data_IF_011799554028
#
_entry.id   IF_011799554028
#
_cell.length_a   1.000
_cell.length_b   1.000
_cell.length_c   1.000
_cell.angle_alpha   90.00
_cell.angle_beta   90.00
_cell.angle_gamma   90.00
#
_symmetry.space_group_name_H-M   'P 1'
#
loop_
_entity.id
_entity.type
_entity.pdbx_description
1 polymer ?
#
# COMPACT_ATOMS: atom_id res chain seq x y z
N UNK A 1 -11.89 0.87 -21.83
CA UNK A 1 -12.84 -0.56 -21.82
C UNK A 1 -12.42 -1.75 -22.46
N UNK A 2 -12.05 -1.75 -23.64
CA UNK A 2 -11.55 -3.73 -24.65
C UNK A 2 -10.84 -4.45 -23.80
N UNK A 3 -9.59 -3.11 -22.75
CA UNK A 3 -8.34 -4.09 -22.01
C UNK A 3 -9.61 -4.56 -20.96
N UNK A 4 -9.92 -4.25 -20.43
CA UNK A 4 -11.04 -4.48 -18.76
C UNK A 4 -11.66 -6.18 -19.33
N UNK A 5 -12.19 -5.44 -20.30
CA UNK A 5 -13.76 -6.55 -20.61
C UNK A 5 -12.76 -7.71 -21.09
N UNK A 6 -11.94 -7.55 -22.13
CA UNK A 6 -10.88 -9.01 -22.95
C UNK A 6 -10.13 -9.58 -22.25
N UNK A 7 -9.03 -8.61 -21.82
CA UNK A 7 -8.18 -9.11 -21.25
C UNK A 7 -7.93 -8.52 -19.42
N UNK A 8 -9.07 -8.47 -18.25
CA UNK A 8 -8.17 -7.92 -16.98
C UNK A 8 -7.38 -8.65 -16.58
N UNK A 9 -6.66 -9.86 -16.92
CA UNK A 9 -5.67 -10.61 -15.62
C UNK A 9 -4.12 -9.38 -16.49
N UNK A 10 -4.34 -8.98 -17.88
CA UNK A 10 -3.08 -8.33 -18.56
C UNK A 10 -2.72 -6.95 -17.16
N UNK A 11 -4.01 -6.35 -16.93
CA UNK A 11 -4.16 -5.25 -16.28
C UNK A 11 -4.27 -5.49 -14.83
N UNK A 12 -4.97 -6.67 -14.10
CA UNK A 12 -4.12 -7.01 -13.23
C UNK A 12 -3.13 -7.22 -12.46
N UNK A 13 -2.00 -7.52 -13.31
CA UNK A 13 -0.76 -7.75 -13.34
C UNK A 13 0.25 -6.57 -13.88
N UNK A 14 -0.17 -5.92 -14.29
CA UNK A 14 0.60 -4.62 -14.43
C UNK A 14 0.02 -3.35 -13.76
N UNK A 15 -1.18 -3.35 -13.31
CA UNK A 15 -1.78 -2.43 -12.43
C UNK A 15 -0.98 -1.45 -11.80
N UNK A 16 0.56 -2.11 -11.25
CA UNK A 16 1.40 -0.92 -10.29
C UNK A 16 1.75 0.58 -11.16
N UNK A 17 2.47 -0.43 -12.63
CA UNK A 17 3.08 0.05 -13.77
C UNK A 17 1.98 1.61 -14.48
N UNK A 18 0.71 1.05 -14.63
CA UNK A 18 -0.18 2.33 -14.75
C UNK A 18 -0.55 3.14 -13.83
N UNK A 19 -0.66 2.52 -12.25
CA UNK A 19 -1.16 3.87 -11.29
C UNK A 19 0.10 4.75 -11.61
N UNK A 20 0.85 4.10 -11.02
CA UNK A 20 2.64 5.01 -11.27
C UNK A 20 2.90 5.84 -12.25
N UNK A 21 2.59 5.65 -14.02
CA UNK A 21 2.23 6.40 -15.04
C UNK A 21 1.55 6.95 -15.20
N UNK A 22 0.15 7.07 -14.56
CA UNK A 22 -1.04 7.93 -14.33
C UNK A 22 -0.73 9.39 -13.42
N UNK A 23 -1.21 10.10 -13.59
CA UNK A 23 -1.30 11.26 -12.49
C UNK A 23 -2.42 10.87 -11.43
N UNK A 24 -2.13 11.26 -10.36
CA UNK A 24 -3.11 11.39 -9.34
C UNK A 24 -4.24 11.47 -9.40
N UNK A 25 -4.45 12.60 -10.12
CA UNK A 25 -5.70 13.55 -10.49
C UNK A 25 -6.37 12.66 -11.47
N UNK A 26 -5.97 12.02 -12.23
CA UNK A 26 -6.81 10.42 -13.20
C UNK A 26 -7.69 9.57 -12.45
N UNK A 27 -8.43 9.97 -11.74
CA UNK A 27 -9.36 8.89 -11.03
C UNK A 27 -10.02 8.09 -11.53
N UNK A 28 -10.94 8.41 -12.88
CA UNK A 28 -11.60 7.28 -13.76
C UNK A 28 -10.01 6.52 -14.66
N UNK A 29 -9.40 6.81 -14.49
CA UNK A 29 -8.42 5.81 -15.62
C UNK A 29 -7.87 5.13 -14.67
N UNK A 30 -7.05 5.16 -13.25
CA UNK A 30 -7.01 4.33 -12.37
C UNK A 30 -8.04 3.75 -11.76
N UNK A 31 -9.51 3.76 -11.86
CA UNK A 31 -10.23 3.22 -10.75
C UNK A 31 -10.67 1.81 -12.37
N UNK A 32 -10.56 2.55 -13.74
CA UNK A 32 -10.45 1.17 -14.46
C UNK A 32 -9.27 0.14 -14.72
N UNK A 33 -8.55 0.65 -14.17
CA UNK A 33 -7.29 -0.58 -14.13
C UNK A 33 -7.29 -1.17 -12.46
N UNK A 34 -7.58 -0.29 -11.90
CA UNK A 34 -7.58 -0.71 -10.46
C UNK A 34 -9.21 -1.96 -10.20
N UNK A 35 -10.02 -1.94 -10.53
CA UNK A 35 -11.23 -2.87 -10.82
C UNK A 35 -10.91 -3.83 -11.49
N UNK A 36 -9.84 -4.27 -11.97
CA UNK A 36 -9.92 -5.50 -12.97
C UNK A 36 -9.66 -6.26 -12.04
N UNK A 37 -9.99 -7.55 -12.01
CA UNK A 37 -9.78 -8.86 -11.71
C UNK A 37 -9.92 -9.88 -12.59
N UNK A 38 -9.12 -11.15 -12.04
CA UNK A 38 -9.34 -12.42 -12.90
C UNK A 38 -10.67 -12.96 -13.34
N UNK A 39 -10.73 -13.55 -14.51
CA UNK A 39 -12.34 -13.79 -14.46
C UNK A 39 -12.47 -14.93 -14.21
N UNK A 40 -11.69 -15.63 -13.35
CA UNK A 40 -12.31 -16.96 -12.52
C UNK A 40 -12.82 -16.43 -11.72
N UNK A 41 -12.37 -15.47 -10.50
CA UNK A 41 -12.87 -15.13 -9.27
C UNK A 41 -14.06 -14.38 -9.40
N UNK A 42 -15.38 -14.64 -8.55
CA UNK A 42 -16.44 -13.95 -8.22
C UNK A 42 -16.20 -12.92 -6.94
N UNK A 43 -16.09 -11.88 -7.25
CA UNK A 43 -16.18 -10.77 -6.19
C UNK A 43 -17.43 -10.74 -5.72
N UNK A 44 -17.51 -11.12 -4.24
CA UNK A 44 -19.20 -11.00 -3.70
C UNK A 44 -19.41 -9.67 -3.46
N UNK A 45 -20.55 -9.30 -3.09
CA UNK A 45 -21.35 -8.13 -3.48
C UNK A 45 -21.00 -7.54 -1.93
N UNK A 46 -20.22 -6.22 -2.41
CA UNK A 46 -19.59 -5.33 -0.64
C UNK A 46 -21.46 -4.93 0.15
N UNK A 47 -21.94 -4.71 -0.63
CA UNK A 47 -23.21 -4.92 0.41
C UNK A 47 -23.85 -6.09 0.93
N UNK A 48 -23.56 -7.33 0.94
CA UNK A 48 -23.93 -8.38 1.67
C UNK A 48 -23.79 -7.74 3.46
N UNK A 49 -25.40 -8.00 4.08
CA UNK A 49 -25.12 -7.57 5.13
C UNK A 49 -24.61 -8.91 5.73
N UNK A 50 -23.86 -8.37 6.87
CA UNK A 50 -22.77 -9.73 8.00
C UNK A 50 -21.96 -9.90 6.85
N UNK A 51 -21.05 -9.71 5.85
CA UNK A 51 -20.17 -10.02 4.91
C UNK A 51 -19.09 -10.12 5.93
N UNK A 52 -18.38 -11.27 5.82
CA UNK A 52 -17.15 -11.44 6.63
C UNK A 52 -16.09 -11.48 5.68
N UNK A 53 -15.13 -10.27 5.13
CA UNK A 53 -14.31 -10.28 4.37
C UNK A 53 -13.08 -11.70 4.61
N UNK A 54 -12.92 -11.57 6.26
CA UNK A 54 -12.00 -12.95 6.62
C UNK A 54 -12.45 -14.02 6.45
N UNK A 55 -13.20 -14.64 5.37
CA UNK A 55 -14.17 -15.69 5.39
C UNK A 55 -13.52 -16.21 3.82
N UNK A 56 -13.32 -14.98 3.30
CA UNK A 56 -12.83 -15.24 1.82
C UNK A 56 -11.53 -16.30 1.61
N UNK A 57 -11.64 -17.31 0.94
CA UNK A 57 -10.31 -18.40 0.89
C UNK A 57 -9.06 -17.33 0.13
N UNK A 58 -9.53 -16.48 -0.55
CA UNK A 58 -8.87 -15.45 -2.01
C UNK A 58 -7.91 -14.67 -0.80
N UNK A 59 -8.23 -13.76 0.31
CA UNK A 59 -7.30 -13.45 0.55
C UNK A 59 -6.35 -13.62 1.60
N UNK A 60 -6.02 -15.12 1.29
CA UNK A 60 -4.52 -15.32 1.44
C UNK A 60 -3.79 -15.74 0.20
N UNK A 61 -4.32 -15.33 -1.01
CA UNK A 61 -3.69 -15.38 -2.26
C UNK A 61 -3.01 -14.25 -2.76
N UNK A 62 -1.75 -13.81 -3.17
CA UNK A 62 -0.70 -13.02 -2.77
C UNK A 62 -0.93 -12.38 -4.51
N UNK A 63 -1.09 -11.40 -4.85
CA UNK A 63 -1.60 -10.86 -6.19
C UNK A 63 -0.64 -10.85 -6.97
N UNK A 64 -0.56 -11.12 -8.39
CA UNK A 64 0.84 -11.09 -9.20
C UNK A 64 1.12 -9.79 -9.75
N UNK A 65 1.94 -9.19 -9.54
CA UNK A 65 3.18 -7.73 -10.02
C UNK A 65 4.10 -8.03 -10.78
N UNK A 66 3.66 -8.00 -12.09
CA UNK A 66 4.67 -8.15 -13.15
C UNK A 66 5.91 -6.92 -13.13
N UNK A 67 6.28 -6.30 -11.99
CA UNK A 67 6.96 -4.94 -12.48
C UNK A 67 8.06 -5.32 -11.13
N UNK A 68 8.58 -4.75 -11.00
CA UNK A 68 10.05 -4.98 -9.70
C UNK A 68 9.86 -3.61 -9.27
N UNK A 69 8.57 -3.58 -8.65
CA UNK A 69 8.67 -1.97 -7.66
C UNK A 69 10.13 -1.56 -7.22
N UNK A 70 10.44 -2.69 -5.99
CA UNK A 70 11.83 -2.23 -5.35
C UNK A 70 12.95 -1.96 -5.87
N UNK A 71 12.77 -1.54 -7.27
CA UNK A 71 14.01 -0.99 -8.09
C UNK A 71 14.11 0.61 -7.99
N UNK A 72 12.96 0.96 -7.15
CA UNK A 72 12.42 2.42 -7.67
C UNK A 72 12.74 2.85 -5.45
N UNK A 73 13.15 2.32 -4.87
CA UNK A 73 13.69 2.30 -3.70
C UNK A 73 15.11 2.90 -4.02
N UNK A 74 15.86 3.92 -4.33
CA UNK A 74 16.72 4.54 -4.08
C UNK A 74 17.01 6.14 -3.56
N UNK A 75 18.24 5.56 -3.25
CA UNK A 75 19.50 5.79 -3.37
C UNK A 75 19.41 3.46 -2.61
N UNK A 76 20.40 3.26 -3.27
CA UNK A 76 20.27 1.63 -2.33
C UNK A 76 20.86 2.24 -0.88
N UNK A 77 21.58 2.74 -0.43
CA UNK A 77 22.16 3.05 1.16
C UNK A 77 20.73 3.13 1.96
N UNK A 78 19.61 4.01 0.97
CA UNK A 78 18.47 3.96 1.52
C UNK A 78 17.78 3.09 1.74
N UNK A 79 17.60 1.94 0.72
CA UNK A 79 17.00 0.91 0.62
C UNK A 79 17.92 -0.14 1.82
N UNK A 80 19.29 -0.74 2.19
CA UNK A 80 19.86 -0.83 3.18
C UNK A 80 18.94 -0.38 4.65
N UNK A 81 19.25 0.86 4.66
CA UNK A 81 18.92 1.10 5.92
C UNK A 81 17.35 0.66 6.36
N UNK A 82 16.38 0.68 5.56
CA UNK A 82 15.30 0.86 5.44
C UNK A 82 14.73 -1.20 5.76
N UNK A 83 15.96 -1.91 4.86
CA UNK A 83 15.94 -3.00 5.26
C UNK A 83 16.38 -3.43 6.92
N UNK A 84 17.57 -2.63 7.09
CA UNK A 84 18.23 -2.73 8.71
C UNK A 84 16.92 -2.28 9.40
N UNK A 85 16.53 -1.21 9.28
CA UNK A 85 15.18 -0.72 10.32
C UNK A 85 13.92 -1.71 10.37
N UNK A 86 13.57 -2.89 9.50
CA UNK A 86 12.42 -3.67 9.42
C UNK A 86 12.96 -4.70 9.79
N UNK A 87 14.17 -4.96 10.11
CA UNK A 87 14.31 -6.10 10.98
C UNK A 87 15.41 -5.96 11.99
N UNK A 88 15.64 -4.91 12.66
CA UNK A 88 16.17 -4.40 13.84
C UNK A 88 15.30 -3.49 14.94
N UNK A 89 14.21 -3.19 13.95
CA UNK A 89 13.41 -1.85 14.63
C UNK A 89 14.01 -0.80 15.20
N UNK A 90 15.52 -0.63 14.80
CA UNK A 90 16.89 0.52 15.03
C UNK A 90 17.65 0.85 13.97
N UNK A 91 17.98 2.07 13.83
CA UNK A 91 17.97 3.06 14.77
C UNK A 91 16.49 3.81 14.58
N UNK A 92 16.04 4.23 15.62
CA UNK A 92 14.96 5.34 15.33
C UNK A 92 14.72 6.78 14.27
N UNK A 93 15.86 6.99 14.56
CA UNK A 93 16.48 8.43 13.61
C UNK A 93 16.07 7.88 12.17
N UNK A 94 15.62 7.03 11.73
CA UNK A 94 15.11 6.22 10.47
C UNK A 94 14.55 6.81 9.88
N UNK A 95 13.37 7.07 10.89
CA UNK A 95 11.76 7.44 10.99
C UNK A 95 12.04 8.88 10.26
N UNK A 96 12.86 9.38 11.47
CA UNK A 96 13.00 11.10 11.18
C UNK A 96 13.33 11.61 9.65
N UNK A 97 14.29 10.44 8.82
CA UNK A 97 14.87 10.80 7.72
C UNK A 97 13.89 10.52 6.49
N UNK A 98 12.97 9.42 6.84
CA UNK A 98 12.53 9.28 5.59
C UNK A 98 11.60 10.51 4.88
N UNK A 99 11.14 11.22 5.76
CA UNK A 99 10.34 12.16 4.62
C UNK A 99 11.45 12.87 4.08
N UNK A 100 12.92 13.47 4.26
CA UNK A 100 13.64 13.96 3.65
C UNK A 100 14.42 12.81 2.22
N UNK A 101 14.43 11.57 2.81
CA UNK A 101 14.39 10.61 1.43
C UNK A 101 13.97 10.66 0.52
N UNK A 102 11.93 10.80 0.65
CA UNK A 102 10.64 10.98 -0.23
C UNK A 102 11.03 12.13 -0.93
N UNK A 103 11.72 13.55 -0.67
CA UNK A 103 11.87 14.47 -1.14
C UNK A 103 12.62 14.21 -1.85
N UNK A 104 13.92 13.63 -2.42
CA UNK A 104 15.24 13.25 -3.07
C UNK A 104 14.81 13.32 -4.76
N UNK A 105 14.99 13.31 -5.61
CA UNK A 105 14.57 13.47 -6.82
C UNK A 105 12.98 13.50 -6.98
N UNK A 106 12.56 14.44 -6.47
CA UNK A 106 10.97 14.82 -6.66
C UNK A 106 10.73 14.62 -8.26
N UNK A 107 9.34 14.41 -8.18
CA UNK A 107 9.14 14.34 -9.46
C UNK A 107 8.42 15.85 -9.99
N UNK A 108 8.58 16.37 -11.38
CA UNK A 108 8.15 17.86 -12.23
C UNK A 108 6.67 18.24 -11.06
N UNK A 109 6.73 18.82 -10.63
CA UNK A 109 5.48 19.49 -10.04
C UNK A 109 5.15 19.28 -8.89
N UNK A 110 5.84 18.27 -8.30
CA UNK A 110 5.39 17.74 -6.70
C UNK A 110 6.73 17.82 -5.98
N UNK A 111 6.72 17.74 -4.83
CA UNK A 111 7.38 18.19 -3.31
C UNK A 111 8.28 16.71 -3.29
N UNK A 112 7.75 15.48 -3.81
CA UNK A 112 7.93 14.19 -3.13
C UNK A 112 8.19 13.51 -4.84
N UNK A 113 9.19 12.19 -4.62
CA UNK A 113 9.55 11.50 -5.59
C UNK A 113 8.34 10.23 -5.63
N UNK A 114 6.97 10.29 -6.29
CA UNK A 114 6.16 9.33 -6.04
C UNK A 114 6.20 8.32 -6.33
N UNK A 115 6.81 7.79 -7.56
CA UNK A 115 7.44 6.27 -7.68
C UNK A 115 7.96 6.09 -6.28
N UNK A 116 8.86 6.63 -6.06
CA UNK A 116 10.10 5.82 -4.71
C UNK A 116 9.02 5.30 -3.53
N UNK A 117 8.10 6.76 -3.29
CA UNK A 117 6.77 6.74 -2.10
C UNK A 117 5.95 5.12 -2.76
N UNK A 118 5.22 5.28 -3.57
CA UNK A 118 5.13 3.79 -3.82
C UNK A 118 5.41 2.45 -4.28
N UNK A 119 6.64 2.68 -4.31
CA UNK A 119 7.15 1.68 -3.62
C UNK A 119 7.73 1.44 -2.55
N UNK A 120 7.63 2.30 -1.98
CA UNK A 120 8.05 2.27 -0.39
C UNK A 120 7.18 1.68 0.73
N UNK A 121 5.85 2.29 0.00
CA UNK A 121 4.08 1.87 0.73
C UNK A 121 4.53 0.11 0.10
N UNK A 122 4.37 -0.56 -0.79
CA UNK A 122 4.20 -1.70 -1.44
C UNK A 122 5.26 -2.98 -1.33
N UNK A 123 6.14 -2.14 -1.17
CA UNK A 123 7.79 -2.97 -0.12
C UNK A 123 7.26 -3.23 0.94
N UNK A 124 7.34 -2.07 2.24
CA UNK A 124 6.97 -2.16 3.25
C UNK A 124 5.97 -3.31 3.94
N UNK A 125 4.72 -3.25 3.15
CA UNK A 125 3.55 -3.97 3.16
C UNK A 125 4.14 -5.95 2.83
N UNK A 126 4.70 -6.11 1.57
CA UNK A 126 5.61 -7.33 1.42
C UNK A 126 6.40 -7.89 2.66
N UNK A 127 7.28 -6.93 2.94
CA UNK A 127 7.86 -7.77 4.10
C UNK A 127 7.18 -8.07 5.26
N UNK A 128 5.99 -6.85 5.65
CA UNK A 128 5.02 -7.21 6.88
C UNK A 128 4.37 -8.90 6.61
N UNK A 129 3.96 -8.88 5.23
CA UNK A 129 3.28 -9.94 5.00
C UNK A 129 4.05 -11.02 4.78
N UNK A 130 5.34 -10.70 4.80
CA UNK A 130 6.02 -12.11 4.72
C UNK A 130 6.96 -12.72 6.03
N UNK A 131 6.79 -11.60 7.23
CA UNK A 131 7.20 -11.76 8.50
C UNK A 131 5.85 -12.47 8.91
N UNK A 132 4.82 -11.85 8.33
CA UNK A 132 3.77 -12.80 9.11
C UNK A 132 3.24 -14.10 8.89
N UNK A 133 3.80 -14.67 7.47
CA UNK A 133 3.54 -15.85 7.46
C UNK A 133 4.26 -17.00 7.83
N UNK A 134 5.84 -16.45 8.17
CA UNK A 134 6.51 -17.06 8.80
C UNK A 134 6.71 -17.26 10.01
N UNK A 135 5.09 -16.46 11.06
CA UNK A 135 5.55 -16.24 12.50
C UNK A 135 4.00 -16.99 13.26
N UNK A 136 3.18 -16.64 11.91
CA UNK A 136 1.55 -17.02 12.43
C UNK A 136 1.15 -18.36 11.98
N UNK A 137 1.28 -19.01 13.00
CA UNK A 137 0.08 -20.30 12.68
C UNK A 137 -1.45 -20.16 13.12
N UNK A 138 -1.95 -19.02 11.82
CA UNK A 138 -3.55 -18.71 12.04
C UNK A 138 -3.67 -17.68 12.94
N UNK A 139 -3.26 -16.74 13.65
CA UNK A 139 -3.58 -15.48 14.64
C UNK A 139 -4.35 -14.46 13.49
N UNK A 140 -4.94 -13.66 14.31
CA UNK A 140 -5.49 -12.69 13.36
C UNK A 140 -4.54 -11.53 12.85
N UNK A 141 -4.52 -10.82 11.83
CA UNK A 141 -3.62 -9.98 11.32
C UNK A 141 -3.85 -8.95 11.78
N UNK A 142 -5.01 -8.71 12.22
CA UNK A 142 -5.33 -7.10 13.11
C UNK A 142 -4.24 -7.22 14.14
N UNK A 143 -4.21 -8.05 14.97
CA UNK A 143 -2.98 -8.14 16.36
C UNK A 143 -1.66 -8.19 15.88
N UNK A 144 -1.66 -8.97 14.39
CA UNK A 144 -0.06 -8.90 14.76
C UNK A 144 0.82 -8.02 13.90
N UNK A 145 -0.20 -7.32 13.32
CA UNK A 145 0.40 -5.72 12.83
C UNK A 145 0.89 -4.58 12.96
N UNK A 146 -0.24 -4.25 14.08
CA UNK A 146 0.30 -3.19 14.76
C UNK A 146 1.38 -2.50 15.70
N UNK A 147 2.02 -3.95 16.42
CA UNK A 147 2.55 -3.06 17.17
C UNK A 147 4.35 -3.86 16.31
N UNK A 148 4.72 -3.78 14.92
CA UNK A 148 5.48 -3.94 14.15
C UNK A 148 6.24 -2.77 13.29
N UNK A 149 7.79 -2.87 12.85
CA UNK A 149 8.28 -1.93 12.30
C UNK A 149 8.34 -1.67 11.36
N UNK A 150 6.94 -2.51 10.57
CA UNK A 150 5.88 -1.83 9.10
C UNK A 150 5.24 -1.04 9.52
N UNK A 151 4.47 -1.00 10.60
CA UNK A 151 3.66 -0.17 11.05
C UNK A 151 4.15 1.18 11.60
N UNK A 152 5.36 0.96 12.53
CA UNK A 152 6.33 2.14 12.90
C UNK A 152 6.43 3.41 11.26
N UNK A 153 6.69 2.60 10.54
CA UNK A 153 6.60 3.36 9.26
C UNK A 153 5.74 3.95 8.74
N UNK A 154 4.12 3.67 8.95
CA UNK A 154 3.26 3.99 8.51
C UNK A 154 2.97 4.74 9.25
N UNK A 155 2.81 4.76 10.40
CA UNK A 155 2.47 5.87 11.22
C UNK A 155 3.16 7.20 11.32
N UNK A 156 4.42 7.09 11.27
CA UNK A 156 5.28 8.12 11.12
C UNK A 156 5.15 8.95 9.94
N UNK A 157 5.00 7.95 8.67
CA UNK A 157 4.52 8.91 6.94
C UNK A 157 3.15 9.45 7.35
N UNK A 158 1.96 8.82 8.35
CA UNK A 158 1.06 9.91 8.77
C UNK A 158 0.97 10.91 9.08
N UNK A 159 2.13 11.15 10.16
CA UNK A 159 2.05 12.18 11.15
C UNK A 159 2.94 13.35 10.75
N UNK A 160 3.86 12.83 9.95
CA UNK A 160 5.52 13.74 9.39
C UNK A 160 5.17 14.49 8.15
N UNK A 161 4.57 13.59 7.36
CA UNK A 161 4.32 14.05 5.65
C UNK A 161 3.15 15.81 6.19
N UNK A 162 3.64 16.14 4.94
CA UNK A 162 2.79 17.44 4.74
C UNK A 162 1.31 17.14 4.43
N UNK A 163 0.49 17.79 3.82
CA UNK A 163 -0.86 17.54 2.93
C UNK A 163 -0.27 16.87 1.69
N UNK A 164 0.62 17.33 0.76
CA UNK A 164 0.40 16.84 -0.54
C UNK A 164 1.65 15.35 -0.57
N UNK A 165 2.29 15.25 0.87
CA UNK A 165 2.84 13.60 1.11
C UNK A 165 2.10 12.63 1.59
N UNK A 166 1.30 13.48 2.20
CA UNK A 166 -0.23 12.38 2.65
C UNK A 166 -0.82 12.18 1.99
N UNK A 167 -1.41 12.91 0.77
CA UNK A 167 -2.30 12.69 -0.06
C UNK A 167 -1.46 11.68 -1.06
N UNK A 168 -0.62 11.81 -1.40
CA UNK A 168 0.12 10.73 -2.29
C UNK A 168 0.76 9.07 -1.70
N UNK A 169 0.56 9.10 -0.24
CA UNK A 169 0.87 8.19 1.06
C UNK A 169 -0.26 7.76 1.09
N UNK A 170 -1.45 8.02 1.00
CA UNK A 170 -2.84 7.67 1.28
C UNK A 170 -3.37 6.90 -0.19
N UNK A 171 -3.12 7.44 -1.05
CA UNK A 171 -3.41 7.37 -2.49
C UNK A 171 -2.59 6.06 -2.78
N UNK A 172 -1.15 6.06 -2.49
CA UNK A 172 -0.65 4.55 -3.13
C UNK A 172 -0.83 3.12 -2.37
N UNK A 173 -1.62 3.75 -0.96
CA UNK A 173 -2.04 2.55 -0.02
C UNK A 173 -3.10 2.20 -1.06
N UNK A 174 -4.25 3.18 -0.92
CA UNK A 174 -5.66 2.73 -1.96
C UNK A 174 -5.52 2.52 -3.06
N UNK A 175 -4.30 2.47 -3.59
CA UNK A 175 -4.35 1.93 -4.89
C UNK A 175 -4.07 -0.30 -4.61
N UNK A 176 -3.82 -0.38 -3.54
CA UNK A 176 -3.79 -1.58 -3.41
C UNK A 176 -5.55 -2.80 -2.84
N UNK A 177 -6.18 -1.52 -2.85
CA UNK A 177 -7.64 -2.05 -2.22
C UNK A 177 -8.29 -2.50 -3.40
N UNK A 178 -7.87 -3.61 -3.90
CA UNK A 178 -8.62 -4.19 -5.21
C UNK A 178 -9.54 -4.87 -5.17
N UNK A 179 -9.33 -6.44 -5.92
CA UNK A 179 -9.73 -7.97 -5.85
C UNK A 179 -9.72 -8.01 -4.52
N UNK A 180 -10.61 -9.30 -3.77
CA UNK A 180 -10.35 -9.90 -2.49
C UNK A 180 -8.37 -10.74 -2.90
N UNK A 181 -7.50 -10.11 -2.31
CA UNK A 181 -6.14 -10.78 -2.05
C UNK A 181 -5.60 -10.47 -1.05
N UNK A 182 -4.36 -10.84 -0.88
CA UNK A 182 -3.38 -10.57 0.59
C UNK A 182 -3.22 -8.76 0.73
N UNK A 183 -2.48 -8.61 0.07
CA UNK A 183 -2.35 -7.29 -0.09
C UNK A 183 -3.66 -6.16 -0.18
N UNK A 184 -4.93 -6.28 -0.67
CA UNK A 184 -6.02 -5.96 -0.33
C UNK A 184 -6.54 -5.86 1.14
N UNK A 185 -6.63 -6.80 1.45
CA UNK A 185 -6.75 -7.78 2.79
C UNK A 185 -5.69 -6.50 3.97
N UNK A 186 -4.46 -6.61 3.75
CA UNK A 186 -3.61 -5.95 4.65
C UNK A 186 -4.03 -4.50 4.53
N UNK A 187 -4.19 -4.19 3.21
CA UNK A 187 -3.97 -2.44 3.22
C UNK A 187 -4.86 -2.16 3.70
N UNK A 188 -6.77 -2.73 3.79
CA UNK A 188 -7.74 -2.32 4.06
C UNK A 188 -7.69 -2.31 5.73
N UNK A 189 -6.90 -3.32 5.99
CA UNK A 189 -6.50 -3.01 7.96
C UNK A 189 -5.86 -2.10 8.46
N UNK A 190 -5.14 -1.95 7.44
CA UNK A 190 -3.71 -0.55 7.99
C UNK A 190 -4.40 0.91 7.55
N UNK A 191 -5.42 0.72 6.45
CA UNK A 191 -6.07 2.32 6.80
C UNK A 191 -6.68 2.30 7.69
N UNK A 192 -7.91 1.20 8.09
CA UNK A 192 -8.96 1.21 8.66
C UNK A 192 -8.26 1.55 10.42
N UNK A 193 -6.46 1.03 10.67
CA UNK A 193 -5.78 1.13 11.72
C UNK A 193 -5.52 2.58 12.54
N UNK A 194 -4.68 3.40 10.84
CA UNK A 194 -4.48 4.90 11.21
C UNK A 194 -5.65 5.88 11.05
N UNK A 195 -6.97 5.60 10.66
CA UNK A 195 -7.74 5.83 10.58
C UNK A 195 -8.20 5.79 12.38
N UNK A 196 -8.43 5.12 13.05
CA UNK A 196 -8.57 4.93 14.40
C UNK A 196 -7.99 5.63 15.00
N UNK A 197 -6.37 5.28 14.98
CA UNK A 197 -5.00 5.66 16.05
C UNK A 197 -5.03 7.34 15.17
N UNK A 198 -5.65 8.35 14.76
CA UNK A 198 -5.21 9.29 14.23
C UNK A 198 -5.52 10.46 15.34
N UNK A 199 -4.26 11.20 15.60
CA UNK A 199 -4.68 12.01 16.31
C UNK A 199 -5.27 13.23 16.26
N UNK A 200 -5.37 13.47 14.67
CA UNK A 200 -5.75 14.86 14.17
C UNK A 200 -6.87 14.51 13.73
N UNK A 201 -7.92 15.03 13.39
CA UNK A 201 -9.03 15.73 11.86
C UNK A 201 -8.54 15.46 11.49
N UNK A 202 -7.10 16.17 11.05
CA UNK A 202 -6.76 16.71 9.19
C UNK A 202 -6.35 15.16 8.77
N UNK A 203 -6.10 14.23 9.41
CA UNK A 203 -5.34 13.04 9.23
C UNK A 203 -6.73 11.95 8.58
N UNK A 204 -7.54 12.22 9.41
CA UNK A 204 -9.01 11.32 9.41
C UNK A 204 -9.78 12.13 8.12
N UNK A 205 -9.67 13.43 7.95
CA UNK A 205 -10.51 13.80 6.63
C UNK A 205 -9.50 13.56 5.71
N UNK A 206 -8.69 13.49 5.50
CA UNK A 206 -7.77 13.07 4.24
C UNK A 206 -7.91 11.48 3.86
N UNK A 207 -8.28 10.33 5.31
CA UNK A 207 -8.35 9.32 4.93
C UNK A 207 -9.88 8.99 4.29
N UNK A 208 -10.82 9.77 4.48
CA UNK A 208 -11.79 9.72 4.25
C UNK A 208 -12.15 10.38 2.38
N UNK A 209 -11.07 11.42 2.36
CA UNK A 209 -11.42 11.90 0.84
C UNK A 209 -10.99 11.27 -0.31
#
# INVERSE_FOLDING_TARGET
MLLLHDFPEFLCEHYYQFCDALPLIAHQLRNIVLSAFPKHMRCPDPFLVNFKVDMLNDISIVPVIAYNFSQNIQPPKFKQNLDSYLRTRAPVTFLSELRSYLQQGADPGSHYNIRMLNALVLYVATQALSTLNNKTNGQPLMSSITHSAHMDIFQNLAVDLDTEGRYIFLNAMANHLRYPNTHTHYFSYTLLYLFAEANSEALQEQIVR
#
